data_IF_475620193153
#
_entry.id   IF_475620193153
#
_cell.length_a   1.000
_cell.length_b   1.000
_cell.length_c   1.000
_cell.angle_alpha   90.00
_cell.angle_beta   90.00
_cell.angle_gamma   90.00
#
_symmetry.space_group_name_H-M   'P 1'
#
loop_
_entity.id
_entity.type
_entity.pdbx_description
1 polymer ?
#
# COMPACT_ATOMS: atom_id res chain seq x y z
N UNK A 1 28.21 2.36 16.55
CA UNK A 1 27.28 2.93 15.25
C UNK A 1 28.24 3.08 14.04
N UNK A 2 28.18 2.57 13.02
CA UNK A 2 28.86 1.99 11.78
C UNK A 2 28.51 3.11 10.91
N UNK A 3 29.79 4.13 10.44
CA UNK A 3 29.26 5.46 9.75
C UNK A 3 29.84 4.82 8.04
N UNK A 4 29.02 4.78 6.96
CA UNK A 4 29.04 4.81 5.68
C UNK A 4 28.89 6.37 5.23
N UNK A 5 29.80 6.77 5.12
CA UNK A 5 29.64 8.85 4.70
C UNK A 5 28.68 9.40 5.77
N UNK A 6 28.28 10.74 5.25
CA UNK A 6 27.62 11.34 6.25
C UNK A 6 26.01 10.93 6.41
N UNK A 7 25.78 9.99 6.00
CA UNK A 7 24.26 9.53 5.81
C UNK A 7 24.12 8.68 7.21
N UNK A 8 23.85 9.31 8.18
CA UNK A 8 23.41 8.46 9.08
C UNK A 8 22.35 7.85 8.93
N UNK A 9 22.12 6.37 8.59
CA UNK A 9 21.11 5.63 8.80
C UNK A 9 20.13 5.53 9.98
N UNK A 10 18.92 5.96 9.80
CA UNK A 10 18.11 6.01 10.83
C UNK A 10 17.30 4.50 11.23
N UNK A 11 17.29 4.24 12.37
CA UNK A 11 16.57 2.93 13.11
C UNK A 11 15.26 2.83 12.44
N UNK A 12 14.68 3.91 11.88
CA UNK A 12 13.13 3.77 11.07
C UNK A 12 13.56 3.31 9.88
N UNK A 13 15.03 3.75 8.66
CA UNK A 13 15.45 3.05 8.04
C UNK A 13 15.63 1.43 7.88
N UNK A 14 16.21 0.80 8.98
CA UNK A 14 16.76 -0.46 9.54
C UNK A 14 14.96 -1.19 9.89
N UNK A 15 14.55 -0.12 10.26
CA UNK A 15 12.94 -1.18 10.61
C UNK A 15 12.12 -1.60 9.60
N UNK A 16 12.47 -0.37 8.17
CA UNK A 16 11.73 -0.81 6.98
C UNK A 16 12.66 -1.48 6.37
N UNK A 17 13.36 -1.88 6.05
CA UNK A 17 14.02 -2.73 5.57
C UNK A 17 13.98 -4.28 6.16
N UNK A 18 13.76 -4.63 7.67
CA UNK A 18 13.56 -5.69 8.10
C UNK A 18 12.30 -5.81 7.91
N UNK A 19 11.05 -4.83 7.88
CA UNK A 19 9.28 -5.05 7.49
C UNK A 19 9.37 -5.95 5.68
N UNK A 20 10.23 -5.00 4.84
CA UNK A 20 10.22 -5.70 3.78
C UNK A 20 11.04 -6.60 3.36
N UNK A 21 12.19 -7.35 4.31
CA UNK A 21 12.58 -8.64 4.33
C UNK A 21 11.79 -9.73 4.94
N UNK A 22 10.51 -9.38 5.73
CA UNK A 22 9.56 -10.14 6.43
C UNK A 22 9.11 -10.30 5.48
N UNK A 23 8.52 -9.89 4.54
CA UNK A 23 7.34 -9.46 3.33
C UNK A 23 7.75 -10.31 2.61
N UNK A 24 8.88 -10.29 1.91
CA UNK A 24 9.58 -11.77 1.20
C UNK A 24 9.81 -12.61 1.74
N UNK A 25 10.16 -12.79 2.86
CA UNK A 25 9.81 -14.29 3.44
C UNK A 25 8.81 -15.07 3.56
N UNK A 26 7.49 -14.01 3.34
CA UNK A 26 6.47 -14.77 4.07
C UNK A 26 5.63 -14.58 2.34
N UNK A 27 6.01 -14.43 1.34
CA UNK A 27 5.60 -14.66 -0.01
C UNK A 27 6.53 -15.82 -0.44
N UNK A 28 7.71 -16.07 -0.16
CA UNK A 28 8.94 -16.82 -0.70
C UNK A 28 8.13 -18.55 0.39
N UNK A 29 8.01 -18.17 1.79
CA UNK A 29 7.20 -19.42 1.91
C UNK A 29 6.05 -19.73 1.66
N UNK A 30 5.28 -19.09 1.33
CA UNK A 30 3.77 -19.58 0.95
C UNK A 30 3.44 -19.73 -0.25
N UNK A 31 4.55 -19.03 -1.16
CA UNK A 31 4.56 -19.69 -2.57
C UNK A 31 3.64 -18.69 -3.15
N UNK A 32 3.33 -17.47 -2.71
CA UNK A 32 2.44 -16.30 -3.00
C UNK A 32 2.44 -15.51 -4.02
N UNK A 33 3.77 -15.38 -4.27
CA UNK A 33 4.08 -15.09 -5.48
C UNK A 33 4.86 -13.15 -5.41
N UNK A 34 4.87 -12.46 -5.90
CA UNK A 34 5.56 -11.15 -6.03
C UNK A 34 5.12 -10.15 -4.56
N UNK A 35 5.65 -10.28 -4.05
CA UNK A 35 5.76 -9.20 -2.64
C UNK A 35 5.43 -7.86 -3.38
N UNK A 36 5.66 -7.03 -3.90
CA UNK A 36 5.69 -5.95 -4.15
C UNK A 36 4.80 -5.53 -3.46
N UNK A 37 3.30 -5.63 -3.72
CA UNK A 37 2.51 -4.77 -2.82
C UNK A 37 2.27 -4.63 -1.62
N UNK A 38 2.74 -6.17 -0.54
CA UNK A 38 3.03 -6.45 0.66
C UNK A 38 4.23 -4.94 1.10
N UNK A 39 5.61 -5.30 -0.02
CA UNK A 39 6.27 -4.05 0.44
C UNK A 39 5.79 -2.64 0.39
N UNK A 40 5.23 -2.69 -0.65
CA UNK A 40 5.36 -1.05 -0.39
C UNK A 40 4.14 -0.62 0.48
N UNK A 41 3.08 -1.24 1.25
CA UNK A 41 2.37 -1.24 2.14
C UNK A 41 3.05 -1.75 3.01
N UNK A 42 3.80 -2.06 3.37
CA UNK A 42 4.82 -1.80 4.33
C UNK A 42 5.58 -0.66 4.99
N UNK A 43 6.73 -0.62 3.42
CA UNK A 43 7.10 0.96 3.57
C UNK A 43 6.38 2.40 3.57
N UNK A 44 4.76 1.72 3.14
CA UNK A 44 3.85 3.07 3.84
C UNK A 44 3.75 3.09 5.37
N UNK A 45 3.09 2.17 5.62
CA UNK A 45 2.86 2.00 7.10
C UNK A 45 3.93 2.07 8.14
N UNK A 46 5.00 2.10 7.85
CA UNK A 46 6.29 2.02 9.07
C UNK A 46 6.32 3.99 8.86
N UNK A 47 6.09 4.21 10.23
CA UNK A 47 6.22 5.43 10.51
C UNK A 47 7.04 5.95 11.83
N UNK A 48 7.57 7.15 12.74
CA UNK A 48 8.24 6.88 13.35
C UNK A 48 8.22 5.96 14.76
N UNK A 49 6.39 6.22 15.16
CA UNK A 49 6.10 5.59 16.26
C UNK A 49 5.06 5.03 15.46
N UNK A 50 4.77 3.85 16.72
CA UNK A 50 3.92 2.21 16.36
C UNK A 50 2.25 2.92 16.04
N UNK A 51 2.08 3.93 16.99
CA UNK A 51 0.36 4.44 16.94
C UNK A 51 0.28 5.48 15.49
N UNK A 52 1.75 6.14 14.99
CA UNK A 52 1.64 7.06 13.43
C UNK A 52 1.21 6.06 12.75
N UNK A 53 2.14 4.48 12.58
CA UNK A 53 2.01 3.31 11.78
C UNK A 53 0.77 2.41 11.67
N UNK A 54 -0.05 2.20 12.39
CA UNK A 54 -1.21 2.00 13.31
C UNK A 54 -1.85 3.01 12.19
N UNK A 55 -2.02 3.70 12.49
CA UNK A 55 -2.88 5.28 11.79
C UNK A 55 -2.84 5.30 10.15
N UNK A 56 -1.32 5.47 9.81
CA UNK A 56 -0.75 5.33 8.36
C UNK A 56 -1.47 3.86 7.76
N UNK A 57 -1.21 2.88 8.97
CA UNK A 57 -1.55 1.61 8.31
C UNK A 57 -3.07 1.20 7.66
N UNK A 58 -4.11 1.86 8.86
CA UNK A 58 -5.78 2.16 7.99
C UNK A 58 -5.76 3.07 7.18
N UNK A 59 -5.04 4.16 7.09
CA UNK A 59 -5.24 4.95 6.04
C UNK A 59 -4.98 4.11 4.55
N UNK A 60 -3.73 3.39 4.76
CA UNK A 60 -3.19 2.57 3.66
C UNK A 60 -4.29 1.37 3.23
N UNK A 61 -5.19 0.76 4.04
CA UNK A 61 -5.68 0.02 3.50
C UNK A 61 -7.05 0.29 3.47
N UNK A 62 -7.76 1.68 3.81
CA UNK A 62 -8.85 1.92 3.53
C UNK A 62 -8.91 2.22 1.79
N UNK A 63 -7.37 3.54 1.69
CA UNK A 63 -7.23 3.82 0.63
C UNK A 63 -7.24 2.91 -0.31
N UNK A 64 -6.55 1.75 -0.68
CA UNK A 64 -6.02 0.49 -1.49
C UNK A 64 -7.59 -0.31 -1.27
N UNK A 65 -8.27 -0.08 -0.46
CA UNK A 65 -9.52 -1.03 -0.95
C UNK A 65 -10.75 -0.04 -1.76
N UNK A 66 -10.55 1.27 -1.34
CA UNK A 66 -10.95 1.78 -2.17
C UNK A 66 -11.07 2.04 -3.68
N UNK A 67 -9.58 1.89 -4.18
CA UNK A 67 -9.58 2.12 -5.16
C UNK A 67 -9.79 0.59 -5.75
N UNK A 68 -9.07 0.01 -5.50
CA UNK A 68 -9.31 -1.88 -5.79
C UNK A 68 -10.59 -2.21 -5.75
N UNK A 69 -11.72 -1.83 -4.86
CA UNK A 69 -13.05 -2.17 -5.44
C UNK A 69 -13.78 -0.89 -6.30
N UNK A 70 -13.30 -0.13 -6.77
CA UNK A 70 -13.34 1.24 -7.90
C UNK A 70 -13.13 0.43 -9.33
N UNK A 71 -11.77 -0.30 -9.29
CA UNK A 71 -11.14 -0.78 -10.44
C UNK A 71 -12.08 -2.03 -10.38
N UNK A 72 -12.79 -3.24 -9.94
CA UNK A 72 -13.19 -4.01 -9.82
C UNK A 72 -14.12 -3.47 -10.54
N UNK A 73 -15.68 -2.58 -9.92
CA UNK A 73 -16.28 -2.62 -10.39
C UNK A 73 -16.21 -2.18 -12.03
N UNK A 74 -15.38 -1.30 -12.13
CA UNK A 74 -15.06 -0.73 -13.74
C UNK A 74 -14.77 -2.03 -14.91
N UNK A 75 -13.65 -2.75 -14.59
CA UNK A 75 -13.37 -4.09 -15.10
C UNK A 75 -14.76 -5.18 -15.22
N UNK A 76 -15.57 -5.24 -14.43
CA UNK A 76 -16.81 -6.28 -14.56
C UNK A 76 -17.67 -4.97 -15.35
N UNK A 77 -17.60 -3.80 -15.53
CA UNK A 77 -18.73 -3.24 -16.53
C UNK A 77 -18.24 -3.56 -17.55
N UNK A 78 -16.99 -3.36 -18.18
CA UNK A 78 -16.12 -3.49 -19.03
C UNK A 78 -16.30 -4.69 -19.94
N UNK A 79 -16.21 -5.87 -19.10
CA UNK A 79 -16.46 -7.08 -19.00
C UNK A 79 -17.99 -7.47 -19.81
N UNK A 80 -19.27 -7.17 -19.08
CA UNK A 80 -20.42 -7.31 -19.86
C UNK A 80 -20.81 -6.25 -21.08
N UNK A 81 -20.69 -4.84 -21.37
CA UNK A 81 -20.79 -3.66 -22.29
C UNK A 81 -19.41 -3.30 -23.61
N UNK A 82 -18.54 -4.71 -23.18
CA UNK A 82 -17.37 -4.49 -23.98
C UNK A 82 -16.18 -3.25 -23.37
N UNK A 83 -15.03 -3.12 -23.78
CA UNK A 83 -14.45 -2.14 -23.88
C UNK A 83 -13.81 -0.73 -24.69
N UNK A 84 -14.26 0.25 -24.86
CA UNK A 84 -14.80 1.01 -25.53
C UNK A 84 -13.76 2.14 -25.17
N UNK A 85 -13.15 3.24 -26.09
CA UNK A 85 -12.10 4.24 -25.69
C UNK A 85 -13.40 5.27 -24.89
N UNK A 86 -14.61 5.81 -25.10
CA UNK A 86 -15.12 6.60 -24.81
C UNK A 86 -15.57 6.47 -23.28
N UNK A 87 -15.66 4.92 -22.76
CA UNK A 87 -15.84 4.47 -21.65
C UNK A 87 -14.78 5.04 -20.30
N UNK A 88 -13.40 4.62 -21.25
CA UNK A 88 -12.12 4.93 -20.51
C UNK A 88 -11.62 6.20 -20.56
N UNK A 89 -12.17 7.27 -21.48
CA UNK A 89 -11.50 8.93 -21.73
C UNK A 89 -12.44 9.21 -20.53
N UNK A 90 -13.89 9.12 -20.35
CA UNK A 90 -15.02 9.76 -19.56
C UNK A 90 -15.26 9.08 -17.74
N UNK A 91 -15.35 8.11 -18.04
CA UNK A 91 -15.19 6.71 -17.11
C UNK A 91 -14.06 6.76 -15.92
N UNK A 92 -12.72 6.56 -16.23
CA UNK A 92 -11.72 7.05 -15.61
C UNK A 92 -11.58 8.18 -14.77
N UNK A 93 -11.20 9.53 -15.50
CA UNK A 93 -11.40 10.51 -14.66
C UNK A 93 -12.56 10.87 -13.79
N UNK A 94 -13.92 10.48 -14.22
CA UNK A 94 -15.32 10.27 -13.08
C UNK A 94 -15.04 9.30 -11.96
N UNK A 95 -13.79 7.95 -12.24
CA UNK A 95 -13.71 7.03 -11.22
C UNK A 95 -12.33 7.50 -10.35
N UNK A 96 -11.64 8.81 -10.79
CA UNK A 96 -10.62 9.24 -10.37
C UNK A 96 -11.37 10.80 -8.88
N UNK A 97 -12.21 11.37 -10.03
CA UNK A 97 -12.96 12.08 -9.12
C UNK A 97 -13.90 11.47 -7.88
N UNK A 98 -14.43 10.34 -8.37
CA UNK A 98 -15.27 9.24 -7.40
C UNK A 98 -14.12 9.10 -5.99
N UNK A 99 -13.11 8.55 -6.21
CA UNK A 99 -12.21 8.13 -5.00
C UNK A 99 -12.02 9.42 -4.20
N UNK A 100 -11.72 10.21 -4.95
CA UNK A 100 -11.19 11.66 -3.96
C UNK A 100 -12.15 11.80 -3.45
N UNK A 101 -13.25 12.29 -3.73
CA UNK A 101 -14.68 12.69 -3.06
C UNK A 101 -14.88 11.47 -1.70
N UNK A 102 -14.88 10.16 -2.23
CA UNK A 102 -15.16 9.04 -1.13
C UNK A 102 -14.17 8.92 -0.05
N UNK A 103 -12.86 9.60 -0.51
CA UNK A 103 -12.23 9.72 0.62
C UNK A 103 -12.00 10.63 1.25
N UNK A 104 -12.49 11.75 0.90
CA UNK A 104 -12.33 13.03 1.49
C UNK A 104 -13.57 13.05 2.72
N UNK A 105 -15.09 12.44 2.03
CA UNK A 105 -15.46 12.20 2.93
C UNK A 105 -15.65 11.55 3.79
N UNK A 106 -14.67 10.62 3.85
CA UNK A 106 -14.81 9.17 4.84
C UNK A 106 -13.34 10.04 6.10
N UNK A 107 -12.63 10.82 5.61
CA UNK A 107 -11.61 11.87 6.13
C UNK A 107 -10.44 10.67 5.94
N UNK A 108 -10.33 10.21 5.40
CA UNK A 108 -8.94 9.38 4.44
C UNK A 108 -8.71 10.41 3.61
N UNK A 109 -8.11 11.68 3.52
CA UNK A 109 -7.64 12.25 2.80
C UNK A 109 -5.59 11.82 1.83
N UNK A 110 -5.30 11.43 3.27
CA UNK A 110 -3.63 10.81 3.22
C UNK A 110 -3.77 9.73 2.10
N UNK A 111 -4.56 8.97 2.16
CA UNK A 111 -5.16 7.73 1.36
C UNK A 111 -5.54 7.84 -0.07
N UNK A 112 -5.67 9.31 -0.36
CA UNK A 112 -6.01 9.30 -2.39
C UNK A 112 -4.60 9.16 -3.22
N UNK A 113 -4.37 9.14 -2.64
CA UNK A 113 -2.91 8.81 -3.53
C UNK A 113 -2.83 7.19 -3.91
N UNK A 114 -3.38 6.54 -2.95
CA UNK A 114 -3.07 5.06 -2.59
C UNK A 114 -4.29 4.60 -3.08
N UNK A 115 -5.19 5.48 -3.45
CA UNK A 115 -6.40 4.73 -3.52
C UNK A 115 -6.46 4.64 -5.23
N UNK A 116 -6.36 5.95 -5.79
CA UNK A 116 -6.48 6.20 -7.13
C UNK A 116 -4.88 5.43 -7.74
N UNK A 117 -4.30 5.10 -7.37
CA UNK A 117 -2.96 4.69 -7.68
C UNK A 117 -3.42 3.11 -7.79
N UNK A 118 -3.93 2.17 -7.12
CA UNK A 118 -4.51 0.95 -7.18
C UNK A 118 -5.78 0.51 -7.71
N UNK A 119 -6.73 1.67 -7.99
CA UNK A 119 -7.74 2.33 -9.40
C UNK A 119 -6.41 2.09 -10.69
N UNK A 120 -5.57 2.90 -10.79
CA UNK A 120 -5.12 3.00 -12.38
C UNK A 120 -4.05 1.95 -12.30
N UNK A 121 -3.24 1.50 -11.54
CA UNK A 121 -2.74 0.44 -11.76
C UNK A 121 -3.43 -1.26 -12.16
N UNK A 122 -4.84 -1.40 -11.13
CA UNK A 122 -5.65 -2.61 -11.40
C UNK A 122 -6.29 -2.25 -13.19
N UNK A 123 -6.69 -1.01 -13.47
CA UNK A 123 -7.31 -0.73 -15.02
C UNK A 123 -6.36 -0.84 -16.09
N UNK A 124 -5.19 -0.51 -15.26
CA UNK A 124 -4.52 -0.25 -16.94
C UNK A 124 -3.09 -1.28 -17.24
N UNK A 125 -2.99 -2.04 -16.66
CA UNK A 125 -1.86 -3.31 -16.25
C UNK A 125 -2.07 -4.71 -16.17
N UNK A 126 -3.42 -5.09 -15.53
CA UNK A 126 -3.93 -6.37 -15.64
C UNK A 126 -5.32 -6.83 -16.59
N UNK A 127 -5.04 -7.62 -17.07
CA UNK A 127 -5.69 -8.25 -17.81
C UNK A 127 -6.95 -8.17 -17.59
N UNK A 128 -7.84 -8.18 -18.16
CA UNK A 128 -9.67 -7.96 -17.59
C UNK A 128 -10.32 -9.29 -17.15
N UNK A 129 -9.73 -10.35 -17.62
CA UNK A 129 -9.86 -11.61 -16.91
C UNK A 129 -9.21 -12.02 -15.55
N UNK A 130 -8.36 -11.17 -15.63
CA UNK A 130 -7.16 -11.60 -14.06
C UNK A 130 -7.45 -10.60 -12.90
N UNK A 131 -8.22 -9.02 -13.40
CA UNK A 131 -8.24 -7.71 -12.87
C UNK A 131 -8.90 -8.19 -11.18
N UNK A 132 -9.86 -9.29 -11.56
CA UNK A 132 -10.75 -9.16 -10.50
C UNK A 132 -9.90 -10.25 -9.51
N UNK A 133 -8.97 -10.85 -9.66
CA UNK A 133 -8.80 -12.02 -8.45
C UNK A 133 -7.22 -10.78 -8.37
N UNK A 134 -6.74 -10.82 -9.26
CA UNK A 134 -5.74 -9.22 -8.81
C UNK A 134 -6.40 -8.60 -7.71
N UNK A 135 -7.24 -7.93 -8.07
CA UNK A 135 -7.52 -7.03 -7.04
C UNK A 135 -7.72 -7.14 -5.77
N UNK A 136 -8.37 -8.46 -5.13
CA UNK A 136 -8.77 -9.49 -3.98
C UNK A 136 -7.18 -9.32 -3.50
N UNK A 137 -6.22 -10.18 -4.93
CA UNK A 137 -4.81 -10.28 -4.21
C UNK A 137 -4.31 -9.18 -3.32
N UNK A 138 -4.52 -8.16 -4.06
CA UNK A 138 -3.64 -7.00 -3.56
C UNK A 138 -4.15 -6.39 -2.63
N UNK A 139 -5.59 -6.42 -2.29
CA UNK A 139 -6.38 -6.41 -0.90
C UNK A 139 -5.18 -7.09 0.25
N UNK A 140 -5.57 -7.99 0.24
CA UNK A 140 -4.77 -8.76 1.22
C UNK A 140 -3.47 -8.68 1.12
N UNK A 141 -2.51 -8.41 0.25
CA UNK A 141 -0.97 -8.39 -0.09
C UNK A 141 -1.17 -7.16 1.10
N UNK A 142 -1.94 -5.85 1.10
CA UNK A 142 -1.96 -4.88 1.80
C UNK A 142 -2.37 -5.02 2.92
N UNK A 143 -2.95 -5.85 3.44
CA UNK A 143 -2.84 -6.58 4.68
C UNK A 143 -2.13 -6.64 5.70
N UNK A 144 -1.35 -7.83 4.45
CA UNK A 144 0.04 -8.55 5.31
C UNK A 144 0.70 -7.26 5.57
N UNK A 145 1.43 -6.29 4.85
CA UNK A 145 2.47 -5.43 4.48
C UNK A 145 2.17 -4.67 5.67
N UNK A 146 0.76 -4.23 5.64
CA UNK A 146 0.60 -3.31 7.15
C UNK A 146 0.77 -3.80 8.21
N UNK A 147 0.60 -5.09 8.50
CA UNK A 147 0.12 -5.47 9.67
C UNK A 147 1.44 -6.32 10.23
N UNK A 148 3.27 -6.30 9.07
CA UNK A 148 4.04 -6.77 9.33
C UNK A 148 4.67 -5.12 9.58
N UNK A 149 4.44 -4.02 8.66
CA UNK A 149 5.02 -2.99 9.64
C UNK A 149 4.82 -2.34 10.55
N UNK A 150 3.15 -3.03 10.67
CA UNK A 150 3.03 -2.55 12.68
C UNK A 150 3.36 -3.00 13.55
N UNK A 151 3.95 -4.75 13.67
CA UNK A 151 4.64 -5.34 14.06
C UNK A 151 5.45 -5.29 14.43
N UNK A 152 6.29 -4.86 13.34
CA UNK A 152 7.66 -4.68 13.76
C UNK A 152 8.32 -3.61 14.22
N UNK A 153 7.56 -2.15 14.04
CA UNK A 153 7.67 -0.69 14.84
C UNK A 153 7.64 -1.18 15.59
N UNK A 154 6.52 -2.01 16.58
CA UNK A 154 6.10 -1.46 18.21
C UNK A 154 7.16 -2.98 18.65
N UNK A 155 7.49 -4.15 17.90
CA UNK A 155 8.66 -5.24 18.44
C UNK A 155 9.90 -4.94 18.86
N UNK A 156 10.36 -4.01 17.94
CA UNK A 156 11.78 -3.33 17.71
C UNK A 156 12.49 -2.55 18.64
N UNK A 157 12.72 -2.62 19.31
CA UNK A 157 13.13 -1.11 20.02
C UNK A 157 14.08 -0.37 19.18
N UNK A 158 13.74 1.13 19.86
CA UNK A 158 14.55 2.04 19.30
C UNK A 158 15.67 1.91 20.05
N UNK A 159 16.96 1.18 19.48
CA UNK A 159 17.96 2.02 20.45
C UNK A 159 18.12 3.42 20.74
N UNK A 160 18.58 3.63 22.12
CA UNK A 160 18.33 4.50 23.10
C UNK A 160 19.83 5.66 21.95
N UNK A 161 19.79 6.78 22.00
CA UNK A 161 20.63 7.43 21.55
C UNK A 161 21.62 7.55 22.57
N UNK A 162 23.00 7.36 22.60
CA UNK A 162 23.74 7.45 23.60
C UNK A 162 23.72 8.68 23.28
N UNK A 163 23.23 9.45 25.10
CA UNK A 163 23.67 11.16 25.34
C UNK A 163 25.01 11.17 24.81
N UNK A 164 25.39 12.59 23.87
CA UNK A 164 26.59 12.73 23.99
C UNK A 164 27.10 13.65 25.23
N UNK A 165 27.67 13.36 25.84
CA UNK A 165 28.05 13.55 27.08
C UNK A 165 28.67 15.20 26.69
N UNK A 166 28.26 16.10 26.90
CA UNK A 166 28.58 17.75 26.53
C UNK A 166 29.77 18.02 27.40
#
# INVERSE_FOLDING_TARGET
MSTIGNYRLGIRTIKTALAVAICILVFHFFDRGAPMIACLSAIYALRENWKTSYAFGKTRILGNSIGALTATAFVLIQHFLGETFWFELIGVPLAVIFIIVLCDRIGNNPGIIGATAAFLIIYYTIPLDNAVLYAVQRLFDTFIGTFIAIGVNRLVPAFPKKSAKK
#
